data_IF_285919436035
#
_entry.id   IF_285919436035
#
_cell.length_a   1.000
_cell.length_b   1.000
_cell.length_c   1.000
_cell.angle_alpha   90.00
_cell.angle_beta   90.00
_cell.angle_gamma   90.00
#
_symmetry.space_group_name_H-M   'P 1'
#
loop_
_entity.id
_entity.type
_entity.pdbx_description
1 polymer ?
#
# COMPACT_ATOMS: atom_id res chain seq x y z
N UNK A 1 6.45 18.68 -18.13
CA UNK A 1 5.59 18.83 -19.53
C UNK A 1 6.20 19.47 -20.72
N UNK A 2 7.07 19.47 -21.39
CA UNK A 2 7.33 19.90 -22.50
C UNK A 2 6.38 18.78 -23.60
N UNK A 3 6.67 19.61 -24.95
CA UNK A 3 6.30 18.88 -25.91
C UNK A 3 7.49 17.64 -26.34
N UNK A 4 8.49 17.86 -26.25
CA UNK A 4 9.41 17.03 -26.14
C UNK A 4 9.49 15.45 -26.10
N UNK A 5 9.06 15.86 -24.33
CA UNK A 5 8.70 14.73 -23.71
C UNK A 5 7.75 14.24 -24.25
N UNK A 6 6.32 14.23 -24.40
CA UNK A 6 5.49 13.75 -25.20
C UNK A 6 5.54 13.19 -26.28
N UNK A 7 6.68 13.33 -27.29
CA UNK A 7 6.96 12.92 -28.08
C UNK A 7 7.92 11.98 -28.44
N UNK A 8 9.08 12.18 -27.32
CA UNK A 8 10.34 10.74 -26.67
C UNK A 8 9.29 9.82 -26.69
N UNK A 9 8.38 9.95 -25.81
CA UNK A 9 7.44 8.93 -24.86
C UNK A 9 6.56 8.19 -25.76
N UNK A 10 5.90 8.52 -26.81
CA UNK A 10 5.42 7.77 -27.97
C UNK A 10 6.48 6.77 -28.58
N UNK A 11 7.96 6.69 -28.59
CA UNK A 11 8.34 5.60 -29.01
C UNK A 11 9.00 4.72 -28.02
N UNK A 12 9.34 5.20 -27.03
CA UNK A 12 9.89 4.62 -26.18
C UNK A 12 8.72 4.81 -24.89
N UNK A 13 7.55 3.89 -24.60
CA UNK A 13 6.47 4.67 -23.09
C UNK A 13 7.40 3.25 -22.32
N UNK A 14 7.71 4.35 -21.13
CA UNK A 14 8.35 3.37 -19.76
C UNK A 14 7.20 3.26 -18.85
N UNK A 15 7.44 2.39 -18.06
CA UNK A 15 6.48 1.68 -16.79
C UNK A 15 5.94 3.25 -16.23
N UNK A 16 4.95 3.37 -15.48
CA UNK A 16 4.17 4.18 -14.77
C UNK A 16 3.59 3.64 -13.89
N UNK A 17 3.66 4.65 -12.87
CA UNK A 17 3.04 3.86 -11.24
C UNK A 17 1.76 4.11 -11.48
N UNK A 18 1.04 3.62 -10.49
CA UNK A 18 -0.56 3.65 -10.56
C UNK A 18 -0.94 4.49 -9.16
N UNK A 19 -2.05 4.61 -8.75
CA UNK A 19 -2.80 5.27 -7.56
C UNK A 19 -3.73 4.05 -7.38
N UNK A 20 -3.70 3.42 -6.18
CA UNK A 20 -4.66 2.41 -6.06
C UNK A 20 -5.97 2.89 -4.82
N UNK A 21 -7.24 2.62 -5.03
CA UNK A 21 -7.62 3.26 -3.86
C UNK A 21 -7.82 1.78 -2.76
N UNK A 22 -7.97 2.05 -1.89
CA UNK A 22 -7.58 1.15 -0.51
C UNK A 22 -9.10 0.69 -0.04
N UNK A 23 -9.58 0.04 -0.59
CA UNK A 23 -11.02 -0.91 -0.04
C UNK A 23 -11.29 -1.84 1.32
N UNK A 24 -9.69 -1.76 1.87
CA UNK A 24 -9.49 -2.88 2.54
C UNK A 24 -8.43 -2.35 3.70
N UNK A 25 -8.87 -3.15 4.87
CA UNK A 25 -7.94 -3.07 6.05
C UNK A 25 -7.88 -4.35 7.02
N UNK A 26 -6.29 -4.32 7.31
CA UNK A 26 -5.66 -5.69 7.34
C UNK A 26 -5.81 -4.75 9.48
N UNK A 27 -6.37 -5.35 9.90
CA UNK A 27 -6.03 -5.13 11.35
C UNK A 27 -5.20 -5.95 12.24
N UNK A 28 -4.03 -5.34 12.82
CA UNK A 28 -3.19 -5.59 13.79
C UNK A 28 -4.23 -6.49 15.17
N UNK A 29 -3.81 -7.89 15.62
CA UNK A 29 -4.31 -8.21 16.39
C UNK A 29 -3.50 -7.97 17.80
N UNK A 30 -2.37 -7.67 17.52
CA UNK A 30 -1.66 -7.73 19.06
C UNK A 30 -2.00 -6.34 19.75
N UNK A 31 -2.42 -6.58 20.75
CA UNK A 31 -2.78 -5.04 21.34
C UNK A 31 -1.33 -4.19 21.82
N UNK A 32 0.25 -4.95 22.12
CA UNK A 32 1.08 -4.17 22.68
C UNK A 32 1.16 -3.64 21.06
N UNK A 33 1.13 -4.28 19.78
CA UNK A 33 1.46 -3.06 18.79
C UNK A 33 0.46 -1.96 18.47
N UNK A 34 -0.77 -2.60 18.89
CA UNK A 34 -1.81 -1.18 18.59
C UNK A 34 -1.65 -0.25 19.53
N UNK A 35 -1.29 -0.04 20.84
CA UNK A 35 -1.14 0.50 21.84
C UNK A 35 0.04 1.37 21.18
N UNK A 36 1.39 0.90 20.85
CA UNK A 36 2.35 1.75 20.39
C UNK A 36 2.56 2.80 18.97
N UNK A 37 1.16 2.18 17.89
CA UNK A 37 0.74 2.45 16.94
C UNK A 37 -0.21 3.78 17.24
N UNK A 38 -0.73 3.66 18.45
CA UNK A 38 -1.57 4.38 18.59
C UNK A 38 -1.55 6.06 19.46
N UNK A 39 0.13 5.26 20.47
CA UNK A 39 1.07 6.82 20.71
C UNK A 39 1.37 6.74 19.35
N UNK A 40 2.03 6.48 18.97
CA UNK A 40 2.77 7.39 17.40
C UNK A 40 1.89 8.05 16.65
N UNK A 41 0.13 7.86 16.49
CA UNK A 41 -0.78 8.21 15.46
C UNK A 41 -1.18 9.64 16.32
N UNK A 42 -0.78 9.25 17.67
CA UNK A 42 -1.44 10.40 18.99
C UNK A 42 -0.81 11.64 18.67
N UNK A 43 0.96 11.48 18.63
CA UNK A 43 2.30 12.32 18.41
C UNK A 43 1.68 13.15 16.58
N UNK A 44 1.78 11.94 15.63
CA UNK A 44 1.49 12.56 14.54
C UNK A 44 0.06 13.33 14.50
N UNK A 45 -0.60 13.30 15.00
CA UNK A 45 -2.11 13.96 15.08
C UNK A 45 -2.12 15.08 15.57
N UNK A 46 -1.32 15.01 16.80
CA UNK A 46 -1.04 16.38 17.33
C UNK A 46 0.02 16.96 16.86
N UNK A 47 0.87 16.91 15.57
CA UNK A 47 1.78 17.56 15.48
C UNK A 47 1.39 18.37 14.27
N UNK A 48 0.22 17.49 13.59
CA UNK A 48 -0.73 17.85 12.28
C UNK A 48 -1.38 19.10 12.68
N UNK A 49 -2.30 19.00 13.86
CA UNK A 49 -3.02 19.32 14.15
C UNK A 49 -2.22 21.22 14.41
N UNK A 50 -1.68 21.18 15.38
CA UNK A 50 -0.72 22.22 15.79
C UNK A 50 0.18 22.75 14.67
N UNK A 51 0.18 22.31 13.57
CA UNK A 51 0.51 22.73 12.26
C UNK A 51 -0.51 23.47 11.52
N UNK A 52 -1.53 23.04 11.04
CA UNK A 52 -2.44 23.48 10.81
C UNK A 52 -2.98 24.96 11.58
N UNK A 53 -3.06 25.01 12.67
CA UNK A 53 -3.27 25.68 14.05
C UNK A 53 -2.65 26.90 13.88
N UNK A 54 -1.48 27.09 13.76
CA UNK A 54 -0.24 28.36 13.13
C UNK A 54 -0.37 29.03 12.39
N UNK A 55 -0.66 28.03 11.17
CA UNK A 55 -0.83 28.68 10.08
C UNK A 55 -2.09 29.22 9.55
N UNK A 56 -3.29 29.09 10.13
CA UNK A 56 -4.66 29.49 10.41
C UNK A 56 -4.89 31.09 10.64
N UNK A 57 -5.00 32.12 9.84
CA UNK A 57 -5.40 33.54 10.50
C UNK A 57 -6.84 33.07 10.93
N UNK A 58 -6.61 32.27 11.89
CA UNK A 58 -8.28 32.16 12.76
C UNK A 58 -8.12 31.96 14.25
N UNK A 59 -9.33 32.74 14.96
CA UNK A 59 -8.99 33.03 16.20
C UNK A 59 -9.88 31.43 17.14
N UNK A 60 -9.40 31.84 18.25
CA UNK A 60 -10.40 31.03 19.11
C UNK A 60 -11.41 29.45 18.85
N UNK A 61 -11.87 28.92 18.75
CA UNK A 61 -12.46 28.17 18.54
C UNK A 61 -12.80 27.50 17.27
N UNK A 62 -13.02 28.52 16.36
CA UNK A 62 -13.17 28.48 15.32
C UNK A 62 -12.05 27.78 14.23
N UNK A 63 -10.62 28.31 15.02
CA UNK A 63 -9.31 27.64 14.64
C UNK A 63 -9.36 26.30 15.09
N UNK A 64 -9.82 25.98 16.16
CA UNK A 64 -9.61 24.66 16.11
C UNK A 64 -10.43 23.61 15.36
N UNK A 65 -11.94 23.95 15.25
CA UNK A 65 -12.72 23.05 14.46
C UNK A 65 -12.30 23.13 13.19
N UNK A 66 -11.77 23.89 12.08
CA UNK A 66 -10.99 24.47 10.91
C UNK A 66 -9.80 23.12 11.32
N UNK A 67 -8.86 23.24 11.96
CA UNK A 67 -8.20 22.40 12.02
C UNK A 67 -8.14 21.00 12.46
N UNK A 68 -9.21 20.67 13.05
CA UNK A 68 -9.73 19.31 12.85
C UNK A 68 -10.55 18.63 12.02
N UNK A 69 -11.09 19.75 11.09
CA UNK A 69 -11.57 19.53 9.77
C UNK A 69 -10.61 19.03 8.94
N UNK A 70 -9.70 19.65 8.64
CA UNK A 70 -8.45 19.44 7.99
C UNK A 70 -7.32 18.44 8.11
N UNK A 71 -7.20 17.64 9.40
CA UNK A 71 -6.55 17.15 10.05
C UNK A 71 -7.49 15.61 9.42
N UNK A 72 -8.87 15.52 9.58
CA UNK A 72 -9.80 14.67 9.50
C UNK A 72 -10.28 14.26 7.72
N UNK A 73 -9.85 15.11 6.93
CA UNK A 73 -10.23 15.49 5.91
C UNK A 73 -8.65 14.66 4.98
N UNK A 74 -7.98 14.99 6.01
CA UNK A 74 -6.67 14.37 5.21
C UNK A 74 -6.19 13.45 5.69
N UNK A 75 -7.09 12.43 7.01
CA UNK A 75 -6.69 11.47 7.27
C UNK A 75 -7.48 10.13 5.99
N UNK A 76 -8.45 10.61 5.72
CA UNK A 76 -9.80 10.50 5.22
C UNK A 76 -8.91 10.06 4.04
N UNK A 77 -8.41 11.24 3.21
CA UNK A 77 -7.97 10.81 1.83
C UNK A 77 -6.26 10.13 1.70
N UNK A 78 -5.46 10.57 2.78
CA UNK A 78 -4.77 9.64 2.84
C UNK A 78 -4.83 7.93 3.15
N UNK A 79 -6.08 7.76 3.28
CA UNK A 79 -6.88 5.94 3.89
C UNK A 79 -7.33 5.90 2.60
N UNK A 80 -7.88 6.47 1.58
CA UNK A 80 -8.34 6.23 0.51
C UNK A 80 -7.24 5.80 -0.72
N UNK A 81 -6.53 7.00 -1.02
CA UNK A 81 -5.44 7.15 -1.92
C UNK A 81 -3.99 6.37 -1.58
N UNK A 82 -4.19 5.24 -2.18
CA UNK A 82 -2.56 4.59 -2.03
C UNK A 82 -1.55 4.58 -3.60
N UNK A 83 -0.74 6.05 -3.62
CA UNK A 83 -0.37 6.14 -4.37
C UNK A 83 0.80 4.97 -4.63
N UNK A 84 1.27 4.41 -5.61
CA UNK A 84 2.20 2.85 -6.29
C UNK A 84 3.24 3.65 -7.06
N UNK A 85 4.31 4.93 -6.18
CA UNK A 85 5.35 4.83 -8.16
C UNK A 85 6.28 3.22 -8.23
N UNK A 86 6.41 3.61 -9.69
CA UNK A 86 7.65 2.58 -10.48
C UNK A 86 8.70 3.59 -9.86
N UNK A 87 10.10 2.49 -8.96
CA UNK A 87 10.62 3.14 -8.48
C UNK A 87 12.15 2.91 -9.52
N UNK A 88 11.70 2.22 -10.54
CA UNK A 88 12.79 1.54 -11.59
C UNK A 88 13.04 2.59 -12.49
N UNK A 89 11.82 3.80 -12.63
CA UNK A 89 11.73 4.64 -13.28
C UNK A 89 11.51 5.97 -12.79
N UNK A 90 12.56 6.64 -11.94
CA UNK A 90 12.58 7.55 -11.42
C UNK A 90 13.55 8.37 -11.78
N UNK A 91 13.89 7.99 -13.09
CA UNK A 91 14.89 8.97 -13.87
C UNK A 91 16.78 8.87 -13.50
N UNK A 92 17.69 9.83 -13.43
CA UNK A 92 18.97 9.18 -13.10
C UNK A 92 19.15 9.81 -11.67
N UNK A 93 20.56 8.52 -11.31
CA UNK A 93 20.76 8.84 -9.52
C UNK A 93 19.34 8.44 -8.66
N UNK A 94 18.47 7.21 -9.10
CA UNK A 94 17.12 7.14 -8.16
C UNK A 94 16.39 8.47 -8.11
N UNK A 95 15.83 8.97 -8.69
CA UNK A 95 14.96 10.17 -8.65
C UNK A 95 15.46 11.55 -8.10
N UNK A 96 16.95 11.65 -8.28
CA UNK A 96 17.48 12.97 -7.96
C UNK A 96 17.63 13.97 -9.08
N UNK A 97 17.87 13.72 -10.19
CA UNK A 97 18.34 14.20 -11.58
C UNK A 97 17.38 13.86 -12.46
N UNK A 98 16.00 14.66 -12.94
CA UNK A 98 15.23 14.80 -14.07
C UNK A 98 15.63 14.15 -14.95
N UNK A 99 14.88 13.05 -15.89
CA UNK A 99 15.07 12.78 -16.96
C UNK A 99 14.23 13.80 -18.12
N UNK A 100 14.82 14.10 -18.65
CA UNK A 100 14.53 15.26 -19.74
C UNK A 100 13.37 14.37 -21.00
N UNK A 101 13.77 12.97 -21.14
CA UNK A 101 13.05 12.70 -22.24
C UNK A 101 11.57 11.91 -21.82
N UNK A 102 11.86 11.73 -20.85
CA UNK A 102 10.14 10.78 -20.30
C UNK A 102 9.34 11.64 -19.10
N UNK A 103 8.26 11.92 -19.57
CA UNK A 103 7.71 12.21 -18.53
C UNK A 103 6.64 11.37 -17.35
N UNK A 104 7.10 10.28 -17.60
CA UNK A 104 6.64 9.01 -17.16
C UNK A 104 7.61 9.22 -15.44
N UNK A 105 8.62 9.64 -15.62
CA UNK A 105 9.39 10.38 -14.30
C UNK A 105 9.08 11.19 -13.88
N UNK A 106 8.41 12.12 -14.50
CA UNK A 106 7.78 13.55 -13.64
C UNK A 106 6.57 12.62 -13.18
N UNK A 107 6.04 11.76 -13.50
CA UNK A 107 4.95 11.33 -13.14
C UNK A 107 5.27 10.37 -11.71
N UNK A 108 6.27 9.31 -11.85
CA UNK A 108 6.54 8.43 -10.43
C UNK A 108 7.12 9.36 -9.38
N UNK A 109 7.81 10.36 -10.03
CA UNK A 109 8.54 11.36 -8.74
C UNK A 109 7.43 11.85 -8.30
N UNK A 110 6.03 12.51 -8.64
CA UNK A 110 5.39 13.00 -8.20
C UNK A 110 4.22 12.03 -7.52
N UNK A 111 4.34 10.47 -7.59
CA UNK A 111 3.55 9.75 -6.71
C UNK A 111 4.44 9.09 -5.55
N UNK A 112 5.69 9.52 -5.73
CA UNK A 112 6.59 9.15 -4.68
C UNK A 112 6.35 10.20 -3.70
N UNK A 113 6.10 11.51 -4.01
CA UNK A 113 6.23 12.68 -3.48
C UNK A 113 4.83 12.12 -2.72
N UNK A 114 3.31 11.90 -2.87
CA UNK A 114 2.31 11.96 -2.66
C UNK A 114 2.30 10.50 -1.59
N UNK A 115 3.00 9.99 -1.76
CA UNK A 115 3.75 8.38 -1.18
C UNK A 115 3.85 8.91 0.61
N UNK A 116 4.83 10.04 0.70
CA UNK A 116 5.68 10.53 1.55
C UNK A 116 4.71 10.98 2.46
N UNK A 117 3.89 12.18 1.55
CA UNK A 117 2.80 13.42 2.18
C UNK A 117 1.37 12.61 2.67
N UNK A 118 1.16 11.53 2.21
CA UNK A 118 -0.06 10.87 2.09
C UNK A 118 0.57 9.68 3.65
N UNK A 119 1.45 9.29 3.84
CA UNK A 119 2.12 7.95 4.72
C UNK A 119 1.39 8.33 6.40
N UNK A 120 1.78 9.78 6.16
CA UNK A 120 1.40 9.71 7.91
C UNK A 120 -0.15 9.12 8.64
N UNK A 121 -0.85 10.26 7.34
CA UNK A 121 -2.49 9.98 7.66
C UNK A 121 -2.51 8.58 7.24
N UNK A 122 -2.25 7.86 5.96
CA UNK A 122 -2.49 6.34 6.25
C UNK A 122 -2.18 5.79 7.72
N UNK A 123 -1.00 5.73 7.66
CA UNK A 123 -0.32 5.14 9.59
C UNK A 123 -1.79 5.69 10.84
N UNK A 124 -2.18 6.96 10.72
CA UNK A 124 -3.12 7.69 11.29
C UNK A 124 -4.32 6.57 11.26
N UNK A 125 -4.89 6.40 9.86
CA UNK A 125 -5.69 5.80 9.59
C UNK A 125 -6.19 4.68 10.14
N UNK A 126 -5.10 3.75 9.67
CA UNK A 126 -5.04 2.38 10.00
C UNK A 126 -4.42 2.42 11.44
N UNK A 127 -4.52 3.00 12.09
CA UNK A 127 -4.51 2.37 13.72
C UNK A 127 -5.80 3.31 14.20
N UNK A 128 -6.48 3.83 13.98
CA UNK A 128 -7.63 3.93 14.41
C UNK A 128 -8.57 2.69 13.95
N UNK A 129 -8.69 1.93 12.92
CA UNK A 129 -9.06 1.15 12.34
C UNK A 129 -8.37 -0.25 13.50
N UNK A 130 -7.53 -0.14 13.59
CA UNK A 130 -7.00 -1.52 14.23
C UNK A 130 -7.32 -1.40 16.12
N UNK A 131 -7.50 -0.19 16.51
CA UNK A 131 -8.31 0.18 17.84
C UNK A 131 -10.09 -0.17 18.09
N UNK A 132 -10.23 0.47 16.85
CA UNK A 132 -12.40 -0.25 16.33
C UNK A 132 -12.19 -1.47 16.02
N UNK A 133 -11.40 -2.21 15.57
CA UNK A 133 -11.18 -3.82 15.74
C UNK A 133 -10.98 -4.48 17.19
N UNK A 134 -9.84 -3.65 17.91
CA UNK A 134 -9.39 -4.27 19.02
C UNK A 134 -10.58 -4.02 20.00
N UNK A 135 -11.84 -2.69 20.04
CA UNK A 135 -12.85 -2.56 20.74
C UNK A 135 -13.56 -3.55 20.31
N UNK A 136 -13.84 -4.46 19.23
CA UNK A 136 -14.68 -4.81 18.78
C UNK A 136 -16.17 -4.22 18.36
N UNK A 137 -15.70 -3.15 17.60
CA UNK A 137 -16.15 -1.85 17.06
C UNK A 137 -16.57 -2.24 15.66
N UNK A 138 -15.91 -2.06 15.05
CA UNK A 138 -15.28 -2.85 13.56
C UNK A 138 -15.17 -4.14 13.74
N UNK A 139 -15.33 -5.17 12.46
CA UNK A 139 -14.52 -6.51 12.32
C UNK A 139 -13.72 -6.14 10.56
N UNK A 140 -12.70 -6.77 11.52
CA UNK A 140 -11.56 -7.05 10.09
C UNK A 140 -11.75 -8.32 9.46
N UNK A 141 -11.70 -7.86 7.81
CA UNK A 141 -11.35 -9.33 7.07
C UNK A 141 -10.43 -10.03 7.58
N UNK A 142 -11.21 -11.54 7.50
CA UNK A 142 -9.75 -12.40 8.36
C UNK A 142 -8.93 -12.69 7.20
N UNK A 143 -7.53 -12.09 8.22
CA UNK A 143 -6.50 -12.00 7.69
C UNK A 143 -6.09 -13.35 7.30
N UNK A 144 -5.85 -13.44 6.13
CA UNK A 144 -4.62 -15.27 6.26
C UNK A 144 -3.68 -15.40 7.27
N UNK A 145 -3.49 -15.43 8.03
CA UNK A 145 -2.68 -15.01 8.86
C UNK A 145 -1.21 -16.25 8.23
N UNK A 146 -1.28 -16.42 6.70
CA UNK A 146 -0.25 -17.55 6.59
C UNK A 146 0.97 -16.46 6.37
N UNK A 147 2.02 -17.01 6.71
CA UNK A 147 3.43 -16.06 6.55
C UNK A 147 3.67 -15.49 4.88
N UNK A 148 2.73 -16.48 3.61
CA UNK A 148 3.14 -16.50 2.44
C UNK A 148 2.06 -15.24 1.86
N UNK A 149 0.86 -14.95 2.69
CA UNK A 149 0.27 -13.90 2.07
C UNK A 149 1.22 -12.30 2.60
N UNK A 150 2.01 -12.49 3.40
CA UNK A 150 2.81 -11.36 3.84
C UNK A 150 3.77 -11.40 3.29
N UNK A 151 4.49 -12.50 2.46
CA UNK A 151 5.36 -12.84 1.30
C UNK A 151 5.39 -12.14 0.63
N UNK A 152 3.73 -12.27 0.13
CA UNK A 152 3.40 -12.07 -1.56
C UNK A 152 3.21 -10.24 -1.75
N UNK A 153 2.46 -9.97 -0.67
CA UNK A 153 2.01 -8.33 -0.07
C UNK A 153 3.64 -7.36 -0.04
N UNK A 154 4.67 -7.69 0.42
CA UNK A 154 5.99 -7.41 0.62
C UNK A 154 6.79 -7.37 -0.53
N UNK A 155 7.03 -8.90 -1.03
CA UNK A 155 7.77 -9.06 -1.92
C UNK A 155 7.08 -8.38 -3.05
N UNK A 156 5.96 -8.23 -3.85
CA UNK A 156 5.34 -7.57 -4.82
C UNK A 156 6.47 -5.97 -4.74
N UNK A 157 6.30 -5.73 -3.57
CA UNK A 157 6.88 -4.41 -3.09
C UNK A 157 8.84 -4.04 -3.44
N UNK A 158 9.35 -5.39 -3.16
CA UNK A 158 10.24 -5.45 -3.39
C UNK A 158 11.32 -6.32 -4.80
N UNK A 159 10.17 -7.06 -5.65
CA UNK A 159 10.92 -7.82 -6.41
C UNK A 159 10.89 -7.08 -7.69
N UNK A 160 10.73 -5.58 -8.00
CA UNK A 160 10.98 -4.57 -8.86
C UNK A 160 12.14 -4.65 -9.22
N UNK A 161 13.46 -4.71 -8.43
CA UNK A 161 14.64 -4.90 -8.39
C UNK A 161 15.30 -6.02 -8.69
N UNK A 162 15.25 -7.06 -8.46
CA UNK A 162 16.07 -8.48 -8.23
C UNK A 162 16.09 -9.02 -9.62
N UNK A 163 15.52 -8.94 -10.76
CA UNK A 163 16.11 -9.34 -12.14
C UNK A 163 16.98 -9.56 -12.37
N UNK A 164 18.15 -8.67 -11.84
CA UNK A 164 19.25 -8.76 -12.10
C UNK A 164 20.04 -8.85 -11.40
N UNK A 165 19.48 -9.78 -10.44
CA UNK A 165 21.01 -10.23 -9.32
C UNK A 165 21.08 -11.49 -9.94
N UNK A 166 21.68 -12.23 -10.70
CA UNK A 166 22.10 -13.33 -11.03
C UNK A 166 22.16 -14.29 -9.71
N UNK A 167 21.32 -14.58 -9.15
CA UNK A 167 21.48 -15.67 -8.07
C UNK A 167 22.23 -16.76 -8.19
N UNK A 168 23.91 -17.15 -8.80
CA UNK A 168 24.59 -18.20 -8.53
C UNK A 168 23.62 -19.35 -7.31
N UNK A 169 22.38 -20.09 -7.81
CA UNK A 169 22.12 -21.27 -7.04
C UNK A 169 23.34 -22.51 -6.87
N UNK A 170 23.45 -22.17 -5.46
CA UNK A 170 24.18 -23.71 -4.71
C UNK A 170 22.98 -24.31 -5.04
N UNK A 171 23.65 -25.61 -5.69
CA UNK A 171 23.18 -27.13 -6.01
C UNK A 171 22.50 -27.95 -4.68
N UNK A 172 21.29 -27.48 -4.21
CA UNK A 172 20.87 -28.54 -2.94
C UNK A 172 20.71 -29.94 -4.03
N UNK A 173 21.81 -30.73 -3.37
CA UNK A 173 21.10 -32.52 -3.02
C UNK A 173 19.99 -32.75 -3.35
N UNK A 174 19.72 -33.88 -3.53
CA UNK A 174 18.30 -34.63 -3.60
C UNK A 174 18.12 -35.35 -2.24
N UNK A 175 16.78 -34.85 -2.40
CA UNK A 175 15.76 -34.83 -1.16
C UNK A 175 14.85 -35.85 -1.54
N UNK A 176 15.07 -37.18 -1.71
CA UNK A 176 13.71 -38.56 -2.15
C UNK A 176 12.54 -37.99 -1.58
N UNK A 177 11.46 -38.29 -2.56
CA UNK A 177 9.99 -38.10 -1.41
C UNK A 177 8.85 -37.81 -2.37
N UNK A 178 8.43 -38.44 -3.53
CA UNK A 178 7.23 -37.91 -4.26
C UNK A 178 5.87 -38.51 -3.13
N UNK A 179 5.54 -37.54 -3.08
CA UNK A 179 4.04 -37.91 -2.18
C UNK A 179 3.11 -37.19 -2.89
N UNK A 180 2.06 -37.72 -3.44
CA UNK A 180 1.05 -37.05 -4.17
C UNK A 180 0.87 -35.60 -3.96
N UNK A 181 0.90 -34.88 -4.73
CA UNK A 181 0.57 -33.36 -3.91
C UNK A 181 -0.88 -33.31 -4.73
N UNK A 182 -1.84 -33.26 -3.72
CA UNK A 182 -3.09 -32.52 -3.41
C UNK A 182 -3.51 -31.21 -3.93
N UNK A 183 -3.85 -31.22 -5.03
CA UNK A 183 -3.98 -29.83 -5.48
C UNK A 183 -4.46 -28.77 -4.59
N UNK A 184 -3.78 -27.40 -4.59
CA UNK A 184 -4.28 -26.27 -3.74
C UNK A 184 -5.84 -25.88 -3.23
N UNK A 185 -6.33 -26.50 -4.28
CA UNK A 185 -8.00 -26.22 -4.12
C UNK A 185 -8.71 -27.20 -3.01
N UNK A 186 -7.97 -28.20 -3.48
CA UNK A 186 -8.27 -29.57 -2.46
C UNK A 186 -8.25 -29.23 -0.87
N UNK A 187 -7.19 -28.85 -0.61
CA UNK A 187 -6.99 -28.46 1.11
C UNK A 187 -7.54 -27.19 1.34
N UNK A 188 -8.15 -26.28 0.82
CA UNK A 188 -8.90 -25.11 0.70
C UNK A 188 -10.25 -25.86 0.82
N UNK A 189 -10.95 -27.03 0.45
CA UNK A 189 -11.81 -27.18 0.24
C UNK A 189 -11.98 -27.89 1.56
N UNK A 190 -11.17 -28.51 2.17
CA UNK A 190 -11.53 -29.69 3.09
C UNK A 190 -10.59 -28.68 4.80
N UNK A 191 -10.39 -27.97 4.41
CA UNK A 191 -9.92 -26.86 5.51
C UNK A 191 -10.86 -25.95 5.91
N UNK A 192 -11.96 -25.19 5.35
CA UNK A 192 -12.88 -24.40 4.99
C UNK A 192 -14.18 -24.89 4.95
N UNK A 193 -14.24 -25.99 4.42
CA UNK A 193 -16.21 -26.32 3.86
C UNK A 193 -16.56 -25.87 2.87
N UNK A 194 -15.39 -24.93 2.23
CA UNK A 194 -16.11 -24.18 1.06
C UNK A 194 -15.99 -24.78 -0.27
N UNK A 195 -17.24 -25.36 -0.51
CA UNK A 195 -17.45 -25.86 -1.79
C UNK A 195 -17.13 -24.64 -2.92
N UNK A 196 -16.12 -24.96 -3.74
CA UNK A 196 -16.17 -23.84 -4.60
C UNK A 196 -17.17 -23.91 -5.43
N UNK A 197 -18.12 -22.57 -5.45
CA UNK A 197 -19.38 -22.52 -6.25
C UNK A 197 -18.51 -21.86 -7.61
N UNK A 198 -17.84 -22.83 -8.26
CA UNK A 198 -17.21 -22.41 -9.85
C UNK A 198 -18.55 -21.95 -10.30
N UNK A 199 -18.85 -20.54 -10.41
CA UNK A 199 -19.97 -20.06 -11.08
C UNK A 199 -20.15 -21.11 -12.61
N UNK A 200 -20.86 -22.23 -12.43
CA UNK A 200 -21.41 -22.60 -13.64
C UNK A 200 -22.04 -21.60 -14.65
N UNK A 201 -21.42 -20.68 -15.35
CA UNK A 201 -22.10 -20.07 -16.36
C UNK A 201 -22.41 -20.87 -17.50
N UNK A 202 -23.82 -21.46 -17.37
CA UNK A 202 -24.82 -22.45 -18.24
C UNK A 202 -24.67 -21.30 -19.51
N UNK A 203 -23.62 -21.32 -20.71
CA UNK A 203 -24.21 -21.32 -21.90
C UNK A 203 -25.19 -21.97 -22.20
N UNK A 204 -26.20 -21.96 -22.18
CA UNK A 204 -27.14 -22.45 -22.66
C UNK A 204 -28.61 -21.26 -23.48
N UNK A 205 -28.51 -21.28 -24.56
CA UNK A 205 -29.38 -20.15 -25.52
C UNK A 205 -29.67 -19.09 -25.90
#
# INVERSE_FOLDING_TARGET
MSLYEYWCEQYDPQPVGSVDVNTEHIAQTNPTVVLFKLLAALLITAGMFMLSYYFLPLQGWQSVAVSSGIVLLYIGLAFFFVPSPNVDNLGWMGGMLDDPFHYSDDWNRSLLFWRGTLGPGRFVAGTILDVAVLLGIAKSDPTPCSYEYFEQQYQEAGQASIDNATVSELSSREAAGSEAHHSCEEEYQDKYGLSSTRFLINDDE
#
